data_IF_049066561509
#
_entry.id   IF_049066561509
#
_cell.length_a   1.000
_cell.length_b   1.000
_cell.length_c   1.000
_cell.angle_alpha   90.00
_cell.angle_beta   90.00
_cell.angle_gamma   90.00
#
_symmetry.space_group_name_H-M   'P 1'
#
loop_
_entity.id
_entity.type
_entity.pdbx_description
1 polymer ?
#
# COMPACT_ATOMS: atom_id res chain seq x y z
N UNK A 1 -42.30 32.59 17.93
CA UNK A 1 -42.07 33.15 19.05
C UNK A 1 -40.99 32.33 19.64
N UNK A 2 -40.18 31.69 19.68
CA UNK A 2 -38.83 31.41 20.51
C UNK A 2 -37.89 32.33 19.84
N UNK A 3 -37.48 32.97 19.33
CA UNK A 3 -36.77 34.15 19.02
C UNK A 3 -36.14 35.17 20.25
N UNK A 4 -37.64 35.28 20.69
CA UNK A 4 -37.59 36.40 22.17
C UNK A 4 -37.31 36.03 23.19
N UNK A 5 -36.95 34.52 23.35
CA UNK A 5 -36.90 34.08 24.27
C UNK A 5 -35.58 32.83 24.60
N UNK A 6 -35.08 32.62 23.28
CA UNK A 6 -33.75 31.81 23.09
C UNK A 6 -32.92 32.56 21.95
N UNK A 7 -31.69 32.73 21.99
CA UNK A 7 -30.37 32.91 21.43
C UNK A 7 -30.51 31.92 20.58
N UNK A 8 -30.35 31.68 18.95
CA UNK A 8 -30.41 31.20 18.51
C UNK A 8 -28.45 31.35 17.52
N UNK A 9 -27.79 30.25 18.07
CA UNK A 9 -26.19 30.37 17.88
C UNK A 9 -25.87 29.76 16.90
N UNK A 10 -25.25 30.13 15.66
CA UNK A 10 -24.96 29.48 14.52
C UNK A 10 -23.66 29.01 14.87
N UNK A 11 -23.32 27.50 14.30
CA UNK A 11 -21.91 26.98 14.47
C UNK A 11 -22.11 26.01 13.38
N UNK A 12 -20.70 25.42 13.31
CA UNK A 12 -20.22 24.37 12.47
C UNK A 12 -20.91 22.88 13.05
N UNK A 13 -21.49 21.68 12.47
CA UNK A 13 -21.41 20.50 13.30
C UNK A 13 -20.45 19.98 14.42
N UNK A 14 -19.29 19.94 13.91
CA UNK A 14 -18.30 19.90 15.17
C UNK A 14 -18.76 20.91 16.37
N UNK A 15 -18.66 21.99 16.05
CA UNK A 15 -18.78 23.25 17.28
C UNK A 15 -20.15 22.92 18.60
N UNK A 16 -21.41 22.47 17.49
CA UNK A 16 -22.80 22.47 17.82
C UNK A 16 -22.48 20.79 18.79
N UNK A 17 -21.67 19.79 18.28
CA UNK A 17 -21.50 18.56 18.98
C UNK A 17 -20.67 18.59 20.23
N UNK A 18 -19.62 19.36 20.39
CA UNK A 18 -19.07 19.47 21.22
C UNK A 18 -19.57 20.57 22.36
N UNK A 19 -20.07 21.48 22.05
CA UNK A 19 -21.42 22.44 22.81
C UNK A 19 -22.38 21.08 23.74
N UNK A 20 -23.26 20.30 22.71
CA UNK A 20 -23.85 19.24 23.22
C UNK A 20 -23.13 18.93 24.18
N UNK A 21 -21.96 17.91 23.80
CA UNK A 21 -21.51 17.02 24.83
C UNK A 21 -20.68 17.86 25.91
N UNK A 22 -20.16 19.34 26.13
CA UNK A 22 -20.23 20.11 27.13
C UNK A 22 -21.59 20.27 28.20
N UNK A 23 -22.24 20.70 27.43
CA UNK A 23 -23.88 20.69 28.46
C UNK A 23 -24.52 19.39 29.19
N UNK A 24 -23.71 18.51 28.39
CA UNK A 24 -24.33 17.61 28.69
C UNK A 24 -23.77 16.60 29.95
N UNK A 25 -22.33 16.77 29.55
CA UNK A 25 -21.30 16.24 30.87
C UNK A 25 -21.92 17.09 31.96
N UNK A 26 -22.22 18.62 32.23
CA UNK A 26 -22.55 19.56 32.90
C UNK A 26 -24.12 19.11 33.09
N UNK A 27 -24.97 18.60 32.70
CA UNK A 27 -26.49 18.75 32.79
C UNK A 27 -27.11 19.80 33.16
N UNK A 28 -26.43 20.73 31.85
CA UNK A 28 -26.72 22.07 31.88
C UNK A 28 -28.00 21.82 30.45
N UNK A 29 -29.14 22.26 30.51
CA UNK A 29 -30.19 22.36 29.26
C UNK A 29 -29.76 23.19 28.38
N UNK A 30 -29.47 22.47 27.10
CA UNK A 30 -29.22 22.65 25.33
C UNK A 30 -30.38 21.99 24.85
N UNK A 31 -30.51 22.90 23.39
CA UNK A 31 -31.13 22.20 22.60
C UNK A 31 -30.77 22.58 21.38
N UNK A 32 -30.56 21.90 20.73
CA UNK A 32 -29.80 21.53 19.39
C UNK A 32 -30.32 20.87 18.19
N UNK A 33 -30.34 21.48 17.26
CA UNK A 33 -30.38 20.91 15.59
C UNK A 33 -29.75 19.60 14.97
N UNK A 34 -30.25 18.85 15.26
CA UNK A 34 -29.47 17.57 14.25
C UNK A 34 -30.86 16.95 13.97
N UNK A 35 -30.42 15.51 13.17
CA UNK A 35 -31.30 15.05 12.33
C UNK A 35 -31.28 13.53 12.45
N UNK A 36 -32.05 12.69 11.83
CA UNK A 36 -31.79 11.28 11.98
C UNK A 36 -31.93 10.62 10.72
N UNK A 37 -30.98 9.97 10.98
CA UNK A 37 -30.64 9.28 12.06
C UNK A 37 -29.32 9.97 12.41
N UNK A 38 -28.63 9.96 13.47
CA UNK A 38 -27.53 9.95 14.19
C UNK A 38 -26.98 9.77 15.25
N UNK A 39 -25.66 9.70 15.15
CA UNK A 39 -25.06 8.92 16.39
C UNK A 39 -25.28 9.29 17.23
N UNK A 40 -25.18 10.37 17.84
CA UNK A 40 -25.84 11.51 19.22
C UNK A 40 -26.96 10.72 19.81
N UNK A 41 -27.83 10.09 19.70
CA UNK A 41 -28.82 9.67 20.06
C UNK A 41 -28.70 8.24 21.00
N UNK A 42 -27.18 7.80 20.16
CA UNK A 42 -26.84 6.74 20.60
C UNK A 42 -26.45 7.06 21.73
N UNK A 43 -25.10 7.69 21.77
CA UNK A 43 -24.14 8.11 22.89
C UNK A 43 -24.86 9.44 24.04
N UNK A 44 -26.02 9.94 23.57
CA UNK A 44 -26.72 10.92 25.02
C UNK A 44 -28.26 10.53 24.50
N UNK A 45 -28.92 10.81 26.40
CA UNK A 45 -29.83 10.24 26.39
C UNK A 45 -30.59 11.66 25.89
N UNK A 46 -31.07 11.30 24.09
CA UNK A 46 -31.55 12.80 23.79
C UNK A 46 -32.99 12.99 23.50
N UNK A 47 -34.07 14.00 24.12
CA UNK A 47 -35.65 13.53 23.26
C UNK A 47 -35.65 14.58 22.19
N UNK A 48 -36.24 13.94 21.18
CA UNK A 48 -36.81 14.34 19.98
C UNK A 48 -37.98 15.67 20.65
N UNK A 49 -37.52 16.50 20.10
CA UNK A 49 -38.78 17.49 20.00
C UNK A 49 -40.11 17.72 19.30
N UNK A 50 -41.43 17.51 19.21
CA UNK A 50 -42.43 17.14 17.86
C UNK A 50 -42.30 18.54 17.30
N UNK A 51 -42.52 18.47 16.44
CA UNK A 51 -42.57 19.74 15.40
C UNK A 51 -44.24 19.86 15.18
N UNK A 52 -45.36 19.95 15.64
CA UNK A 52 -46.70 19.98 15.62
C UNK A 52 -47.43 20.91 14.14
N UNK A 53 -46.08 22.03 13.97
CA UNK A 53 -46.78 22.89 12.77
C UNK A 53 -45.95 22.55 11.47
N UNK A 54 -45.02 21.23 11.85
CA UNK A 54 -44.31 21.30 10.48
C UNK A 54 -43.40 21.38 9.81
N UNK A 55 -42.90 22.75 10.60
CA UNK A 55 -42.15 23.93 10.03
C UNK A 55 -40.89 23.18 9.43
N UNK A 56 -40.10 22.18 9.99
CA UNK A 56 -38.97 21.10 9.44
C UNK A 56 -39.52 20.40 7.98
N UNK A 57 -40.96 20.60 7.64
CA UNK A 57 -41.17 19.54 6.38
C UNK A 57 -41.40 18.03 6.98
N UNK A 58 -41.78 17.08 6.06
CA UNK A 58 -41.93 15.89 5.87
C UNK A 58 -40.71 14.99 5.89
N UNK A 59 -39.49 15.58 5.95
CA UNK A 59 -38.37 14.30 6.06
C UNK A 59 -37.69 14.25 4.58
N UNK A 60 -36.08 14.07 4.49
CA UNK A 60 -36.04 13.22 3.41
C UNK A 60 -35.22 12.10 3.35
N UNK A 61 -35.23 11.49 2.07
CA UNK A 61 -34.87 10.33 1.41
C UNK A 61 -33.26 10.64 1.55
N UNK A 62 -32.55 9.79 1.71
CA UNK A 62 -31.01 9.43 1.15
C UNK A 62 -30.67 8.74 0.03
N UNK A 63 -30.08 9.51 -0.95
CA UNK A 63 -29.86 8.78 -2.33
C UNK A 63 -28.52 8.80 -2.79
N UNK A 64 -28.34 7.45 -3.56
CA UNK A 64 -27.14 7.07 -3.82
C UNK A 64 -27.50 7.75 -5.46
N UNK A 65 -26.51 8.69 -5.56
CA UNK A 65 -25.89 9.61 -7.07
C UNK A 65 -24.85 9.50 -7.68
N UNK A 66 -24.73 8.72 -9.08
CA UNK A 66 -23.63 7.98 -9.64
C UNK A 66 -24.08 9.05 -10.87
N UNK A 67 -22.58 9.29 -11.42
CA UNK A 67 -22.17 9.82 -12.61
C UNK A 67 -23.35 8.95 -13.89
N UNK A 68 -23.77 9.98 -15.44
CA UNK A 68 -24.82 9.37 -16.35
C UNK A 68 -23.38 8.31 -16.67
N UNK A 69 -24.18 7.48 -17.36
CA UNK A 69 -23.81 6.01 -17.94
C UNK A 69 -22.71 4.88 -16.65
N UNK A 70 -22.42 5.64 -15.75
CA UNK A 70 -22.19 4.45 -14.61
C UNK A 70 -22.71 3.19 -14.47
N UNK A 71 -23.66 3.04 -14.65
CA UNK A 71 -24.34 1.66 -14.73
C UNK A 71 -24.48 0.64 -16.23
N UNK A 72 -24.15 1.73 -17.15
CA UNK A 72 -23.11 0.65 -18.12
C UNK A 72 -22.27 0.69 -18.22
N UNK A 73 -21.31 0.94 -17.49
CA UNK A 73 -20.00 0.56 -17.33
C UNK A 73 -19.70 -0.15 -16.19
N UNK A 74 -20.26 -0.25 -15.43
CA UNK A 74 -20.25 -0.74 -13.93
C UNK A 74 -21.94 -1.44 -13.92
N UNK A 75 -22.22 -2.62 -14.25
CA UNK A 75 -23.76 -2.89 -14.71
C UNK A 75 -23.75 -3.74 -13.03
N UNK A 76 -23.10 -4.56 -12.28
CA UNK A 76 -23.24 -5.09 -11.14
C UNK A 76 -23.53 -4.18 -9.83
N UNK A 77 -21.91 -3.51 -10.15
CA UNK A 77 -21.87 -1.95 -8.79
C UNK A 77 -23.31 -1.23 -8.64
N UNK A 78 -23.58 -1.30 -10.46
CA UNK A 78 -24.57 -0.10 -10.61
C UNK A 78 -25.92 -0.74 -9.70
N UNK A 79 -25.91 -2.16 -9.68
CA UNK A 79 -27.13 -2.75 -9.37
C UNK A 79 -27.25 -3.16 -7.40
N UNK A 80 -26.09 -3.43 -7.37
CA UNK A 80 -25.32 -2.79 -5.85
C UNK A 80 -26.11 -1.86 -5.41
N UNK A 81 -25.66 -0.66 -5.62
CA UNK A 81 -25.88 0.74 -5.70
C UNK A 81 -27.50 1.07 -5.06
N UNK A 82 -28.10 0.21 -6.71
CA UNK A 82 -29.57 0.46 -6.62
C UNK A 82 -30.20 0.11 -5.25
N UNK A 83 -29.86 -1.06 -5.18
CA UNK A 83 -30.09 -2.28 -3.94
C UNK A 83 -29.65 -1.90 -2.34
N UNK A 84 -28.66 -1.00 -2.56
CA UNK A 84 -28.39 -0.88 -1.28
C UNK A 84 -29.54 0.06 0.01
N UNK A 85 -29.75 -0.65 0.73
CA UNK A 85 -29.87 0.16 2.20
C UNK A 85 -29.62 -0.29 3.61
N UNK A 86 -29.50 0.50 4.22
CA UNK A 86 -29.27 0.52 6.07
C UNK A 86 -30.58 0.95 6.10
N UNK A 87 -30.48 0.33 7.80
CA UNK A 87 -31.07 0.53 8.41
C UNK A 87 -30.65 1.85 9.59
N UNK A 88 -32.03 2.58 10.55
CA UNK A 88 -31.98 3.56 10.98
C UNK A 88 -30.24 2.54 12.09
N UNK A 89 -30.81 1.68 12.77
CA UNK A 89 -29.90 0.79 13.77
C UNK A 89 -28.45 0.75 12.69
N UNK A 90 -28.42 0.50 12.06
CA UNK A 90 -26.78 0.06 11.21
C UNK A 90 -26.33 1.44 10.88
N UNK A 91 -26.92 2.34 10.20
CA UNK A 91 -26.39 3.66 10.03
C UNK A 91 -25.82 4.30 11.12
N UNK A 92 -27.07 4.41 12.18
CA UNK A 92 -26.34 4.84 13.71
C UNK A 92 -25.32 4.34 14.15
N UNK A 93 -25.10 3.00 14.62
CA UNK A 93 -24.02 2.10 14.57
C UNK A 93 -22.79 2.11 14.19
N UNK A 94 -22.64 2.44 12.83
CA UNK A 94 -21.63 2.65 11.65
C UNK A 94 -21.24 4.36 12.25
N UNK A 95 -22.07 5.01 12.34
CA UNK A 95 -21.65 6.60 12.38
C UNK A 95 -20.62 6.35 13.79
N UNK A 96 -21.50 5.62 14.56
CA UNK A 96 -20.83 6.13 16.48
C UNK A 96 -19.37 5.34 16.37
N UNK A 97 -19.37 4.20 15.50
CA UNK A 97 -17.62 3.51 15.43
C UNK A 97 -16.74 4.69 14.93
N UNK A 98 -17.10 5.07 13.61
CA UNK A 98 -16.13 6.49 12.77
C UNK A 98 -16.25 7.45 13.90
N UNK A 99 -17.45 7.57 14.46
CA UNK A 99 -16.51 8.64 15.90
C UNK A 99 -15.73 8.66 16.75
N UNK A 100 -15.76 7.33 17.02
CA UNK A 100 -15.01 6.76 18.37
C UNK A 100 -13.70 6.59 17.77
N UNK A 101 -13.38 6.86 16.44
CA UNK A 101 -12.21 6.08 15.94
C UNK A 101 -11.21 7.50 15.44
N UNK A 102 -9.63 7.30 15.76
CA UNK A 102 -8.57 8.35 15.47
C UNK A 102 -9.20 8.62 13.97
N UNK A 103 -8.58 10.24 14.21
CA UNK A 103 -8.60 10.89 12.57
C UNK A 103 -7.55 10.10 11.60
N UNK A 104 -8.20 9.73 10.66
CA UNK A 104 -7.59 8.92 9.55
C UNK A 104 -7.71 7.55 9.31
N UNK A 105 -8.50 7.15 10.54
CA UNK A 105 -8.79 5.62 10.93
C UNK A 105 -10.07 5.41 10.49
N UNK A 106 -11.00 6.21 10.05
CA UNK A 106 -12.72 5.71 9.57
C UNK A 106 -12.19 4.63 9.08
N UNK A 107 -11.63 4.22 7.94
CA UNK A 107 -11.63 2.71 7.28
C UNK A 107 -11.82 1.66 7.89
N UNK A 108 -10.72 1.66 9.15
CA UNK A 108 -10.58 0.47 9.76
C UNK A 108 -11.72 0.65 10.92
N UNK A 109 -12.37 1.29 11.07
CA UNK A 109 -13.82 1.51 11.84
C UNK A 109 -14.70 0.99 10.91
N UNK A 110 -14.91 1.18 10.13
CA UNK A 110 -15.87 0.43 8.81
C UNK A 110 -15.46 -0.72 8.98
N UNK A 111 -14.05 -1.42 8.98
CA UNK A 111 -13.57 -2.58 8.92
C UNK A 111 -13.95 -3.67 9.96
N UNK A 112 -14.36 -2.37 10.98
CA UNK A 112 -14.27 -3.57 12.23
C UNK A 112 -15.62 -3.44 12.44
N UNK A 113 -16.26 -2.43 12.29
CA UNK A 113 -17.97 -2.47 12.26
C UNK A 113 -18.81 -3.92 11.36
N UNK A 114 -17.86 -3.75 10.32
CA UNK A 114 -18.89 -4.94 9.48
C UNK A 114 -18.51 -5.96 9.06
N UNK A 115 -17.67 -6.29 10.27
CA UNK A 115 -17.28 -7.79 10.89
C UNK A 115 -18.38 -8.16 11.94
N UNK A 116 -18.62 -7.19 12.72
CA UNK A 116 -19.94 -7.64 13.53
C UNK A 116 -21.05 -7.21 13.11
N UNK A 117 -21.43 -7.57 11.35
CA UNK A 117 -22.40 -7.24 10.54
C UNK A 117 -22.11 -8.53 9.53
N UNK A 118 -22.02 -9.73 9.66
CA UNK A 118 -21.90 -10.87 8.62
C UNK A 118 -22.45 -10.49 7.52
N UNK A 119 -23.46 -10.79 7.40
CA UNK A 119 -24.78 -10.58 6.67
C UNK A 119 -24.86 -9.40 5.58
N UNK A 120 -24.13 -8.61 6.29
CA UNK A 120 -24.20 -6.86 5.55
C UNK A 120 -23.42 -7.03 3.93
N UNK A 121 -22.18 -7.62 4.12
CA UNK A 121 -21.80 -7.68 2.67
C UNK A 121 -21.96 -8.22 1.64
N UNK A 122 -22.87 -9.91 2.10
CA UNK A 122 -23.53 -10.74 0.76
C UNK A 122 -24.89 -9.91 0.65
N UNK A 123 -25.47 -9.34 1.43
CA UNK A 123 -26.63 -8.64 1.20
C UNK A 123 -26.85 -7.31 0.14
N UNK A 124 -25.49 -6.44 0.21
CA UNK A 124 -25.02 -5.38 -0.20
C UNK A 124 -24.95 -5.13 -1.78
N UNK A 125 -23.44 -6.15 -1.63
CA UNK A 125 -23.19 -6.61 -2.47
C UNK A 125 -22.83 -7.83 -2.58
N UNK A 126 -23.76 -8.57 -3.48
CA UNK A 126 -23.74 -9.91 -3.35
C UNK A 126 -22.69 -10.29 -4.67
N UNK A 127 -21.66 -10.86 -4.67
CA UNK A 127 -20.46 -10.93 -5.39
C UNK A 127 -21.46 -12.86 -5.93
N UNK A 128 -21.57 -13.43 -6.80
CA UNK A 128 -22.10 -14.16 -7.02
C UNK A 128 -20.45 -15.21 -7.21
N UNK A 129 -21.22 -16.01 -5.67
CA UNK A 129 -19.92 -16.94 -5.36
C UNK A 129 -19.77 -16.98 -3.43
N UNK A 130 -20.76 -17.40 -3.12
CA UNK A 130 -19.97 -17.84 -1.52
C UNK A 130 -19.00 -18.78 -1.80
N UNK A 131 -18.61 -18.44 -0.10
CA UNK A 131 -17.41 -19.55 0.49
C UNK A 131 -17.44 -20.88 -0.39
N UNK A 132 -18.48 -21.38 -1.06
CA UNK A 132 -18.56 -22.48 -2.00
C UNK A 132 -17.96 -22.78 -3.11
N UNK A 133 -18.20 -21.54 -3.80
CA UNK A 133 -18.02 -21.24 -5.10
C UNK A 133 -16.47 -20.63 -5.21
N UNK A 134 -16.12 -19.52 -4.60
CA UNK A 134 -14.47 -19.31 -4.40
C UNK A 134 -13.60 -20.38 -4.63
N UNK A 135 -14.14 -21.40 -3.28
CA UNK A 135 -13.45 -22.90 -2.98
C UNK A 135 -13.43 -23.31 -4.54
N UNK A 136 -14.22 -23.75 -5.08
CA UNK A 136 -14.28 -24.30 -6.80
C UNK A 136 -13.40 -23.74 -7.43
N UNK A 137 -13.72 -21.96 -7.48
CA UNK A 137 -12.77 -21.28 -8.69
C UNK A 137 -11.30 -21.31 -8.58
N UNK A 138 -10.94 -21.55 -6.81
CA UNK A 138 -9.72 -21.41 -6.41
C UNK A 138 -9.18 -23.34 -6.72
N UNK A 139 -9.72 -23.58 -6.96
CA UNK A 139 -9.32 -25.10 -7.39
C UNK A 139 -9.27 -25.46 -8.62
N UNK A 140 -10.08 -24.54 -9.83
CA UNK A 140 -10.09 -24.56 -11.01
C UNK A 140 -8.98 -23.76 -11.66
N UNK A 141 -8.68 -22.93 -10.96
CA UNK A 141 -7.29 -21.67 -11.18
C UNK A 141 -5.88 -22.87 -10.81
N UNK A 142 -5.93 -22.97 -10.02
CA UNK A 142 -4.81 -23.88 -9.21
C UNK A 142 -4.28 -25.20 -10.14
N UNK A 143 -5.14 -25.50 -10.80
CA UNK A 143 -4.50 -26.95 -11.88
C UNK A 143 -3.43 -26.15 -12.55
N UNK A 144 -3.14 -25.18 -13.02
CA UNK A 144 -1.64 -24.78 -13.48
C UNK A 144 -1.14 -23.67 -12.90
N UNK A 145 0.28 -24.40 -12.62
CA UNK A 145 1.30 -23.57 -11.95
C UNK A 145 1.70 -22.13 -12.40
N UNK A 146 1.49 -21.30 -11.52
CA UNK A 146 1.81 -19.52 -12.21
C UNK A 146 3.34 -19.39 -12.04
N UNK A 147 3.22 -19.21 -13.20
CA UNK A 147 4.86 -18.69 -13.55
C UNK A 147 5.09 -17.26 -13.06
N UNK A 148 6.07 -17.12 -12.01
CA UNK A 148 6.17 -15.63 -11.36
C UNK A 148 7.65 -15.66 -11.79
N UNK A 149 8.10 -14.15 -12.13
CA UNK A 149 9.37 -13.46 -12.53
C UNK A 149 9.48 -12.76 -10.60
N UNK A 150 11.19 -12.87 -10.52
CA UNK A 150 11.16 -12.39 -9.33
C UNK A 150 12.79 -11.70 -9.60
N UNK A 151 13.11 -10.30 -8.85
CA UNK A 151 13.89 -9.63 -8.95
C UNK A 151 15.37 -9.86 -7.61
N UNK A 152 16.16 -10.26 -7.51
CA UNK A 152 17.07 -10.51 -6.62
C UNK A 152 16.99 -9.36 -5.44
N UNK A 153 15.93 -8.52 -5.59
CA UNK A 153 15.88 -7.18 -4.16
C UNK A 153 14.65 -7.65 -3.32
N UNK A 154 15.37 -6.96 -1.91
CA UNK A 154 14.52 -7.55 -0.47
C UNK A 154 12.73 -7.30 -0.60
N UNK A 155 12.48 -6.44 -1.42
CA UNK A 155 10.97 -6.11 -1.32
C UNK A 155 10.50 -7.20 -2.29
N UNK A 156 11.07 -7.20 -3.18
CA UNK A 156 10.61 -8.09 -4.26
C UNK A 156 10.45 -9.84 -3.98
N UNK A 157 11.56 -10.15 -2.65
CA UNK A 157 11.75 -11.69 -2.49
C UNK A 157 10.87 -11.47 -0.91
N UNK A 158 10.44 -10.64 -0.66
CA UNK A 158 9.74 -10.59 0.67
C UNK A 158 8.17 -10.94 -0.04
N UNK A 159 8.38 -9.70 -0.89
CA UNK A 159 6.36 -10.16 -1.78
C UNK A 159 6.24 -11.11 -2.39
N UNK A 160 7.14 -11.90 -2.69
CA UNK A 160 7.43 -13.11 -4.07
C UNK A 160 7.20 -14.40 -3.11
N UNK A 161 7.97 -14.51 -2.33
CA UNK A 161 7.97 -15.55 -1.22
C UNK A 161 6.58 -15.21 -0.56
N UNK A 162 6.32 -14.39 0.68
CA UNK A 162 4.81 -13.91 1.01
C UNK A 162 3.92 -14.63 0.18
N UNK A 163 3.58 -14.50 -1.35
CA UNK A 163 2.71 -14.34 -2.27
C UNK A 163 2.69 -15.93 -2.60
N UNK A 164 4.14 -16.82 -2.55
CA UNK A 164 4.35 -18.26 -2.56
C UNK A 164 3.92 -19.05 -1.68
N UNK A 165 4.10 -18.47 -0.26
CA UNK A 165 3.16 -18.98 0.78
C UNK A 165 1.48 -19.39 1.08
N UNK A 166 1.14 -18.17 1.13
CA UNK A 166 0.05 -17.89 0.69
C UNK A 166 -1.15 -18.58 -0.46
N UNK A 167 -0.32 -18.19 -1.36
CA UNK A 167 -1.03 -19.21 -2.80
C UNK A 167 -1.03 -20.55 -2.45
N UNK A 168 0.33 -20.83 -1.99
CA UNK A 168 0.13 -22.43 -1.85
C UNK A 168 -0.70 -23.32 -0.58
N UNK A 169 -0.45 -22.40 0.28
CA UNK A 169 -2.15 -22.84 1.48
C UNK A 169 -3.31 -22.65 0.62
N UNK A 170 -3.50 -21.84 -0.49
CA UNK A 170 -5.23 -21.50 -0.84
C UNK A 170 -4.71 -22.57 -2.10
N UNK A 171 -3.69 -23.90 -2.23
CA UNK A 171 -3.49 -24.62 -3.10
C UNK A 171 -2.77 -24.72 -5.07
N UNK A 172 -2.69 -23.47 -4.44
CA UNK A 172 -2.14 -23.03 -6.18
C UNK A 172 -0.60 -23.61 -5.87
N UNK A 173 -0.07 -23.92 -7.11
CA UNK A 173 1.17 -23.78 -7.57
C UNK A 173 2.29 -22.77 -8.24
N UNK A 174 3.35 -22.35 -7.89
CA UNK A 174 4.01 -21.32 -8.13
C UNK A 174 5.23 -22.03 -8.35
N UNK A 175 5.93 -21.50 -9.90
CA UNK A 175 7.32 -21.52 -10.05
C UNK A 175 7.89 -20.33 -10.22
N UNK A 176 8.95 -20.23 -9.64
CA UNK A 176 9.56 -18.92 -9.44
C UNK A 176 10.62 -18.40 -10.36
N UNK A 177 11.09 -17.85 -11.13
CA UNK A 177 11.51 -17.41 -12.09
C UNK A 177 12.83 -15.87 -11.64
N UNK A 178 14.26 -16.26 -11.67
CA UNK A 178 14.81 -15.16 -11.60
C UNK A 178 15.05 -14.27 -12.88
N UNK A 179 14.86 -13.37 -12.85
CA UNK A 179 15.69 -12.41 -14.26
C UNK A 179 15.25 -11.24 -13.46
N UNK A 180 16.41 -10.45 -15.41
CA UNK A 180 16.79 -9.20 -14.78
C UNK A 180 15.73 -8.27 -15.54
N UNK A 181 15.43 -6.95 -15.26
CA UNK A 181 13.81 -6.27 -15.59
C UNK A 181 13.74 -6.48 -17.10
N UNK A 182 14.74 -6.10 -18.36
CA UNK A 182 14.58 -5.90 -19.32
C UNK A 182 13.54 -7.18 -19.93
N UNK A 183 14.69 -8.40 -19.65
CA UNK A 183 14.03 -10.23 -19.90
C UNK A 183 12.77 -10.45 -19.32
N UNK A 184 12.14 -9.43 -18.21
CA UNK A 184 11.02 -10.23 -17.62
C UNK A 184 10.04 -9.51 -18.32
N UNK A 185 10.22 -8.04 -18.65
CA UNK A 185 8.97 -7.73 -19.64
C UNK A 185 8.77 -8.01 -21.05
N UNK A 186 9.75 -8.31 -21.41
CA UNK A 186 10.32 -9.27 -22.54
C UNK A 186 9.55 -10.84 -22.32
N UNK A 187 9.94 -11.57 -21.41
CA UNK A 187 8.98 -13.03 -21.95
C UNK A 187 7.82 -12.60 -20.87
N UNK A 188 7.14 -11.80 -20.00
CA UNK A 188 5.60 -11.64 -20.09
C UNK A 188 5.26 -11.07 -21.02
N UNK A 189 5.83 -9.89 -21.82
CA UNK A 189 4.46 -9.96 -22.47
C UNK A 189 4.79 -11.05 -24.29
N UNK A 190 4.95 -12.18 -23.74
CA UNK A 190 4.88 -13.16 -24.51
C UNK A 190 4.20 -14.46 -24.16
N UNK A 191 3.69 -13.98 -23.10
CA UNK A 191 2.91 -15.16 -21.84
C UNK A 191 3.76 -16.24 -21.02
N UNK A 192 4.98 -16.14 -21.29
CA UNK A 192 5.85 -16.83 -20.43
C UNK A 192 6.20 -16.89 -18.62
N UNK A 193 6.01 -15.56 -18.64
CA UNK A 193 5.65 -15.09 -17.35
C UNK A 193 3.82 -14.80 -16.83
N UNK A 194 3.67 -15.70 -15.73
CA UNK A 194 2.23 -14.62 -15.84
C UNK A 194 2.00 -13.23 -14.95
N UNK A 195 3.00 -13.42 -13.88
CA UNK A 195 2.83 -12.06 -12.93
C UNK A 195 4.15 -11.80 -12.18
N UNK A 196 4.44 -10.52 -11.80
CA UNK A 196 5.66 -10.17 -11.40
C UNK A 196 5.26 -8.85 -10.23
N UNK A 197 5.83 -8.98 -8.59
CA UNK A 197 5.15 -7.88 -7.72
C UNK A 197 5.77 -6.81 -7.33
N UNK A 198 7.02 -6.79 -8.20
CA UNK A 198 7.82 -5.33 -7.70
C UNK A 198 7.98 -4.39 -8.87
N UNK A 199 6.94 -3.80 -9.99
CA UNK A 199 6.93 -3.07 -11.21
C UNK A 199 7.20 -1.72 -10.27
N UNK A 200 8.40 -0.84 -10.17
CA UNK A 200 8.64 0.39 -10.05
C UNK A 200 8.10 1.47 -11.18
N UNK A 201 6.95 1.65 -10.67
CA UNK A 201 5.97 2.86 -11.58
C UNK A 201 5.73 4.02 -10.66
N UNK A 202 5.72 4.95 -11.86
CA UNK A 202 5.55 5.03 -13.42
C UNK A 202 7.24 5.62 -13.42
N UNK A 203 8.08 5.63 -12.73
CA UNK A 203 9.15 6.53 -13.62
C UNK A 203 10.77 5.20 -13.63
N UNK A 204 10.81 4.69 -12.81
CA UNK A 204 12.35 3.77 -12.65
C UNK A 204 12.04 2.52 -13.83
N UNK A 205 11.22 2.05 -14.08
CA UNK A 205 10.52 1.07 -15.03
C UNK A 205 9.95 1.30 -16.30
N UNK A 206 9.62 2.68 -16.48
CA UNK A 206 8.57 3.55 -17.02
C UNK A 206 8.92 2.87 -18.87
N UNK A 207 10.03 2.72 -18.96
CA UNK A 207 10.22 2.72 -20.66
C UNK A 207 10.68 1.17 -20.96
N UNK A 208 9.81 -0.07 -19.98
CA UNK A 208 9.93 -1.25 -20.17
C UNK A 208 8.33 -1.29 -20.20
N UNK A 209 7.58 -0.85 -19.29
CA UNK A 209 6.35 -0.40 -19.03
C UNK A 209 5.53 0.21 -20.52
N UNK A 210 6.38 1.46 -20.77
CA UNK A 210 5.50 2.06 -22.59
C UNK A 210 5.91 1.10 -23.35
N UNK A 211 6.78 0.35 -23.82
CA UNK A 211 6.62 -0.74 -24.11
C UNK A 211 6.09 -1.68 -24.61
N UNK A 212 5.61 -1.99 -23.77
CA UNK A 212 4.74 -3.73 -23.29
C UNK A 212 3.49 -3.42 -22.88
N UNK A 213 3.20 -2.26 -22.70
CA UNK A 213 1.66 -2.50 -21.68
C UNK A 213 0.36 -2.71 -22.18
N UNK A 214 0.60 -2.93 -23.96
CA UNK A 214 -0.47 -3.39 -24.46
C UNK A 214 -1.01 -4.97 -24.27
N UNK A 215 0.69 -5.70 -23.50
CA UNK A 215 0.59 -7.30 -23.55
C UNK A 215 0.17 -7.47 -22.33
N UNK A 216 0.18 -6.19 -21.25
CA UNK A 216 0.23 -6.51 -19.57
C UNK A 216 -0.77 -5.87 -19.37
N UNK A 217 -1.11 -6.26 -17.69
CA UNK A 217 -2.15 -5.40 -17.41
C UNK A 217 -1.55 -5.17 -15.65
N UNK A 218 -1.68 -3.69 -15.08
CA UNK A 218 -1.57 -3.55 -14.10
C UNK A 218 -2.67 -4.23 -13.44
N UNK A 219 -2.37 -4.03 -11.68
CA UNK A 219 -3.45 -4.99 -10.78
C UNK A 219 -3.47 -4.29 -9.78
N UNK A 220 -2.31 -3.38 -9.56
CA UNK A 220 -2.19 -1.91 -8.52
C UNK A 220 -1.29 -1.99 -7.56
N UNK A 221 -0.90 -0.93 -7.03
CA UNK A 221 -0.29 -1.03 -6.27
C UNK A 221 -0.02 -1.35 -4.86
N UNK A 222 1.07 -1.97 -4.12
CA UNK A 222 0.75 -2.27 -2.79
C UNK A 222 1.83 -1.71 -1.82
N UNK A 223 2.48 -1.33 -2.03
CA UNK A 223 3.90 -0.04 -1.41
C UNK A 223 3.99 1.00 -2.30
N UNK A 224 4.20 1.83 -1.46
CA UNK A 224 4.35 3.50 -1.59
C UNK A 224 4.29 4.44 -0.50
N UNK A 225 4.87 5.62 -1.06
CA UNK A 225 6.02 5.85 -1.81
C UNK A 225 7.35 5.11 -1.88
N UNK A 226 8.13 5.08 -2.53
CA UNK A 226 9.25 4.77 -2.43
C UNK A 226 10.58 5.74 -3.23
N UNK A 227 12.13 5.53 -2.91
CA UNK A 227 12.47 6.44 -3.39
C UNK A 227 14.26 5.58 -3.70
N UNK A 228 14.91 6.18 -4.74
CA UNK A 228 16.02 5.88 -4.74
C UNK A 228 17.10 6.94 -4.51
N UNK A 229 18.02 6.60 -3.67
CA UNK A 229 19.15 7.79 -3.07
C UNK A 229 20.50 6.83 -2.88
N UNK A 230 21.35 7.50 -2.63
CA UNK A 230 22.50 7.37 -2.17
C UNK A 230 22.96 7.47 -0.79
N UNK A 231 23.47 6.17 0.02
CA UNK A 231 23.49 5.76 1.38
C UNK A 231 24.81 6.60 1.89
N UNK A 232 25.23 6.70 3.00
CA UNK A 232 26.74 7.16 3.55
C UNK A 232 25.97 6.51 5.41
N UNK A 233 27.73 5.95 6.26
CA UNK A 233 27.09 5.87 7.38
C UNK A 233 27.04 7.03 7.96
N UNK A 234 26.27 7.04 9.10
CA UNK A 234 25.98 7.75 9.94
C UNK A 234 27.28 8.33 10.55
N UNK A 235 28.46 8.07 10.61
CA UNK A 235 30.16 8.20 11.17
C UNK A 235 30.24 9.54 10.35
N UNK A 236 30.17 8.99 9.02
CA UNK A 236 30.24 10.21 7.83
C UNK A 236 29.55 11.41 7.95
N UNK A 237 29.80 12.47 9.10
CA UNK A 237 29.08 13.59 9.34
C UNK A 237 28.78 14.77 8.78
N UNK A 238 30.13 14.96 7.59
CA UNK A 238 30.62 16.20 6.93
C UNK A 238 29.26 15.88 5.69
N UNK A 239 28.94 14.73 5.51
CA UNK A 239 27.90 14.64 3.98
C UNK A 239 26.61 14.35 4.27
N UNK A 240 25.83 15.46 3.82
CA UNK A 240 24.38 15.08 4.16
C UNK A 240 23.61 14.80 2.87
N UNK A 241 23.75 15.72 2.15
CA UNK A 241 23.36 15.84 -0.13
C UNK A 241 24.45 15.08 -0.51
N UNK A 242 24.08 14.52 -2.09
CA UNK A 242 24.80 14.68 -2.95
C UNK A 242 25.48 15.41 -3.42
N UNK A 243 25.32 17.16 -3.15
CA UNK A 243 26.07 18.18 -3.82
C UNK A 243 27.16 18.03 -2.56
N UNK A 244 27.39 17.56 -1.10
CA UNK A 244 28.22 17.60 -0.21
C UNK A 244 29.49 16.53 -0.30
N UNK A 245 29.47 15.49 -1.79
CA UNK A 245 30.30 14.58 -2.29
C UNK A 245 31.24 15.30 -3.15
N UNK A 246 30.64 17.12 -3.40
CA UNK A 246 31.67 17.38 -4.17
C UNK A 246 33.24 17.91 -3.60
N UNK A 247 34.36 17.47 -4.17
CA UNK A 247 35.63 17.84 -3.40
C UNK A 247 35.72 16.79 -2.06
N UNK A 248 35.04 15.29 -2.12
CA UNK A 248 35.28 14.32 -1.16
C UNK A 248 35.80 12.73 -2.05
N UNK A 249 36.29 13.29 -3.10
CA UNK A 249 36.31 11.69 -3.68
C UNK A 249 37.78 10.60 -3.20
N UNK A 250 38.57 11.40 -2.43
CA UNK A 250 39.71 10.59 -1.46
C UNK A 250 39.07 9.92 -0.30
N UNK A 251 38.22 10.45 0.15
CA UNK A 251 37.33 10.15 1.52
C UNK A 251 36.49 8.65 0.96
N UNK A 252 36.14 8.84 0.00
CA UNK A 252 35.35 7.39 -0.64
C UNK A 252 36.36 6.44 -1.29
N UNK A 253 37.52 6.14 -1.08
CA UNK A 253 38.23 5.82 -2.60
C UNK A 253 37.64 6.17 -3.74
N UNK A 254 37.50 7.41 -4.05
CA UNK A 254 36.85 7.67 -5.56
C UNK A 254 35.72 6.35 -6.38
N UNK A 255 34.88 5.90 -5.28
CA UNK A 255 34.18 4.98 -4.98
C UNK A 255 32.76 5.42 -4.55
N UNK A 256 31.48 5.29 -5.57
CA UNK A 256 30.21 4.95 -5.29
C UNK A 256 29.88 3.11 -5.97
N UNK A 257 29.37 2.75 -4.59
CA UNK A 257 29.46 1.35 -4.92
C UNK A 257 28.00 1.28 -5.43
N UNK A 258 27.19 0.80 -6.47
CA UNK A 258 26.15 0.53 -7.17
C UNK A 258 25.82 -0.83 -6.79
N UNK A 259 24.36 -1.30 -8.11
CA UNK A 259 23.38 -2.45 -7.94
C UNK A 259 23.96 -2.92 -9.33
N UNK A 260 23.11 -3.94 -9.98
CA UNK A 260 23.28 -4.59 -10.75
C UNK A 260 23.51 -3.95 -12.04
N UNK A 261 24.32 -3.84 -12.84
CA UNK A 261 24.14 -3.35 -14.57
C UNK A 261 23.24 -3.32 -15.13
N UNK A 262 23.12 -2.37 -15.56
CA UNK A 262 21.96 -1.92 -16.80
C UNK A 262 20.56 -1.99 -16.21
N UNK A 263 20.06 -2.12 -15.24
CA UNK A 263 19.11 -1.48 -14.24
C UNK A 263 19.06 -0.32 -14.33
N UNK A 264 17.59 0.13 -14.75
CA UNK A 264 17.41 2.30 -14.42
C UNK A 264 18.05 2.72 -13.69
N UNK A 265 17.84 2.46 -12.17
CA UNK A 265 18.86 2.83 -11.12
C UNK A 265 20.09 3.00 -11.65
N UNK A 266 21.17 2.18 -11.93
CA UNK A 266 22.34 2.74 -12.18
C UNK A 266 22.62 3.45 -13.65
N UNK A 267 21.82 3.30 -14.64
CA UNK A 267 21.57 4.72 -15.78
C UNK A 267 21.02 5.63 -15.13
N UNK A 268 20.55 6.16 -14.28
CA UNK A 268 19.77 7.15 -13.57
C UNK A 268 21.15 7.75 -13.07
N UNK A 269 21.77 7.01 -12.08
CA UNK A 269 22.52 7.12 -10.88
C UNK A 269 24.11 7.55 -11.97
N UNK A 270 24.70 7.46 -13.20
CA UNK A 270 25.79 7.05 -14.09
C UNK A 270 25.30 8.01 -14.89
N UNK A 271 24.41 8.66 -15.47
CA UNK A 271 24.24 9.39 -16.41
C UNK A 271 23.29 10.69 -15.94
N UNK A 272 22.50 10.74 -15.07
CA UNK A 272 21.99 11.99 -14.44
C UNK A 272 22.87 12.24 -13.18
N UNK A 273 22.68 11.65 -11.85
CA UNK A 273 23.20 12.01 -10.63
C UNK A 273 24.39 12.66 -10.53
N UNK A 274 25.27 11.51 -10.81
CA UNK A 274 26.86 11.58 -11.03
C UNK A 274 27.39 12.59 -11.72
N UNK A 275 26.86 13.15 -13.30
CA UNK A 275 27.27 14.03 -13.83
C UNK A 275 26.38 15.46 -13.41
N UNK A 276 25.10 15.33 -12.86
CA UNK A 276 24.58 16.77 -12.86
C UNK A 276 25.11 17.24 -11.05
N UNK A 277 25.63 16.18 -10.27
CA UNK A 277 26.25 17.20 -9.62
C UNK A 277 27.56 17.25 -9.46
N UNK A 278 28.52 17.04 -10.75
CA UNK A 278 29.85 17.10 -11.15
C UNK A 278 30.70 16.38 -9.94
N UNK A 279 30.74 14.93 -10.01
CA UNK A 279 31.25 14.21 -9.46
C UNK A 279 32.02 13.13 -10.33
N UNK A 280 31.88 13.48 -11.97
CA UNK A 280 32.39 12.63 -12.48
C UNK A 280 33.63 12.40 -12.87
N UNK A 281 34.71 13.66 -12.19
CA UNK A 281 36.16 13.54 -12.25
C UNK A 281 36.10 13.12 -10.71
N UNK A 282 35.65 12.75 -9.98
CA UNK A 282 36.20 12.28 -8.62
C UNK A 282 35.44 11.13 -8.38
N UNK A 283 34.58 10.56 -9.22
CA UNK A 283 33.81 9.24 -8.24
C UNK A 283 33.89 8.18 -9.55
N UNK A 284 33.93 6.89 -9.44
CA UNK A 284 33.79 6.00 -10.06
C UNK A 284 32.20 5.15 -9.95
N UNK A 285 31.13 5.19 -10.51
CA UNK A 285 30.23 4.35 -9.95
C UNK A 285 30.48 2.69 -10.21
N UNK A 286 30.81 1.95 -9.54
CA UNK A 286 30.85 0.42 -9.62
C UNK A 286 29.74 -0.04 -9.54
N UNK A 287 29.59 -0.70 -10.99
CA UNK A 287 28.76 -2.07 -10.63
C UNK A 287 29.27 -3.46 -10.27
N UNK A 288 27.96 -3.74 -9.04
CA UNK A 288 27.90 -4.70 -8.48
C UNK A 288 27.17 -5.41 -8.55
N UNK A 289 26.05 -6.49 -7.54
CA UNK A 289 24.94 -6.81 -7.61
C UNK A 289 24.53 -6.56 -5.86
N UNK A 290 23.44 -6.46 -5.87
CA UNK A 290 22.91 -5.98 -4.37
C UNK A 290 23.65 -6.53 -3.45
N UNK A 291 23.54 -8.36 -3.68
CA UNK A 291 24.14 -8.98 -2.27
C UNK A 291 25.88 -8.07 -2.27
N UNK A 292 26.42 -8.03 -3.40
CA UNK A 292 27.67 -7.81 -3.36
C UNK A 292 28.18 -6.39 -2.78
N UNK A 293 26.96 -5.05 -3.26
CA UNK A 293 26.63 -3.96 -2.13
C UNK A 293 26.49 -3.95 -0.76
N UNK A 294 25.91 -4.85 -0.82
CA UNK A 294 25.21 -5.03 0.63
C UNK A 294 26.67 -5.76 1.44
N UNK A 295 27.57 -6.44 1.27
CA UNK A 295 28.65 -6.98 1.84
C UNK A 295 29.52 -5.85 1.95
N UNK A 296 29.99 -5.28 0.96
CA UNK A 296 30.91 -4.41 0.84
C UNK A 296 30.60 -3.15 1.63
N UNK A 297 28.94 -3.01 1.94
CA UNK A 297 28.67 -1.65 3.26
C UNK A 297 28.55 -2.31 4.41
N UNK A 298 28.54 -3.71 4.54
CA UNK A 298 29.00 -4.47 5.78
C UNK A 298 29.89 -4.49 6.78
N UNK A 299 31.04 -4.66 5.64
CA UNK A 299 32.75 -4.74 5.58
C UNK A 299 32.74 -3.61 6.20
N UNK A 300 32.65 -2.15 5.66
CA UNK A 300 32.96 -0.79 5.98
C UNK A 300 32.35 -0.30 6.97
N UNK A 301 30.87 -0.70 7.10
CA UNK A 301 30.42 -0.39 8.27
C UNK A 301 31.37 -0.86 9.53
N UNK A 302 31.39 -2.22 9.77
CA UNK A 302 32.48 -2.75 10.53
C UNK A 302 33.73 -2.62 11.10
N UNK A 303 34.06 -1.86 9.83
CA UNK A 303 35.77 -1.06 9.80
C UNK A 303 35.55 0.56 10.30
N UNK A 304 34.37 1.01 10.17
CA UNK A 304 34.36 2.57 10.33
C UNK A 304 35.01 3.50 9.15
N UNK A 305 34.68 2.85 7.99
CA UNK A 305 35.85 3.35 6.54
C UNK A 305 34.13 3.65 6.03
N UNK A 306 34.69 4.89 5.21
CA UNK A 306 33.56 5.84 4.49
C UNK A 306 33.12 5.20 3.22
N UNK A 307 31.75 4.97 2.73
CA UNK A 307 31.46 4.29 2.10
C UNK A 307 30.08 4.80 1.13
N UNK A 308 30.13 5.47 0.23
CA UNK A 308 29.10 5.75 -0.74
C UNK A 308 28.06 4.91 -1.64
N UNK A 309 26.90 4.35 -1.15
CA UNK A 309 26.26 2.87 -1.65
C UNK A 309 25.20 3.42 -2.36
N UNK A 310 24.55 2.74 -3.45
CA UNK A 310 23.18 2.98 -3.60
C UNK A 310 22.26 2.42 -2.82
N UNK A 311 21.32 2.98 -2.67
CA UNK A 311 19.73 2.03 -1.68
C UNK A 311 18.66 2.67 -2.43
N UNK A 312 17.97 2.48 -1.51
CA UNK A 312 16.22 2.53 -1.93
C UNK A 312 15.28 2.57 -0.76
N UNK A 313 13.97 3.10 -0.74
CA UNK A 313 13.26 3.22 0.61
C UNK A 313 11.90 2.21 -0.15
N UNK A 314 11.59 1.14 0.30
CA UNK A 314 11.75 0.23 1.66
C UNK A 314 13.58 -0.47 1.44
N UNK A 315 14.22 -0.45 2.73
CA UNK A 315 15.40 -1.29 2.45
C UNK A 315 15.35 -1.72 4.05
N UNK A 316 15.64 -2.75 4.51
CA UNK A 316 16.09 -3.33 6.08
C UNK A 316 17.60 -2.91 5.50
N UNK A 317 18.54 -2.70 5.25
CA UNK A 317 19.63 -1.70 5.54
C UNK A 317 19.76 -0.51 6.62
N UNK A 318 18.49 0.07 6.62
CA UNK A 318 18.20 1.29 7.24
C UNK A 318 18.06 1.23 8.71
N UNK A 319 17.29 -0.20 8.75
CA UNK A 319 17.12 -0.87 10.22
C UNK A 319 18.27 -1.41 10.75
N UNK A 320 19.01 -2.04 10.32
CA UNK A 320 20.26 -3.04 10.33
C UNK A 320 21.61 -1.96 10.92
N UNK A 321 21.24 -1.09 9.74
CA UNK A 321 23.03 -0.06 9.61
C UNK A 321 22.08 1.22 10.18
N UNK A 322 22.95 2.43 11.19
CA UNK A 322 22.54 3.67 11.14
C UNK A 322 23.15 4.37 9.48
N UNK A 323 22.45 4.42 8.96
CA UNK A 323 22.65 5.14 7.40
C UNK A 323 22.32 6.52 7.49
N UNK A 324 22.56 7.50 7.04
CA UNK A 324 22.10 8.69 6.29
C UNK A 324 21.65 8.68 4.87
N UNK A 325 20.22 8.71 4.45
CA UNK A 325 20.32 9.28 3.32
C UNK A 325 20.31 10.67 2.71
N UNK A 326 21.39 10.63 1.72
CA UNK A 326 21.68 11.60 1.14
C UNK A 326 20.49 12.61 0.14
N UNK A 327 20.07 13.64 0.59
CA UNK A 327 19.12 14.90 0.01
C UNK A 327 19.64 15.22 -1.66
N UNK A 328 18.54 14.95 -2.36
CA UNK A 328 19.00 15.16 -3.59
C UNK A 328 18.05 16.31 -4.02
N UNK A 329 18.68 17.84 -3.40
CA UNK A 329 17.99 18.91 -3.76
C UNK A 329 18.10 19.45 -5.36
N UNK A 330 18.34 18.73 -6.05
CA UNK A 330 18.03 18.89 -8.09
C UNK A 330 16.97 17.62 -8.19
N UNK A 331 16.64 16.84 -7.34
CA UNK A 331 15.60 15.42 -7.89
C UNK A 331 15.99 14.50 -9.09
N UNK A 332 17.30 14.51 -9.02
CA UNK A 332 17.74 14.05 -10.24
C UNK A 332 17.53 12.36 -10.21
N UNK A 333 17.19 11.57 -9.30
CA UNK A 333 16.78 10.83 -8.91
C UNK A 333 14.91 10.33 -9.44
N UNK A 334 14.59 11.48 -9.30
CA UNK A 334 13.41 11.76 -9.51
C UNK A 334 12.46 11.60 -8.48
N UNK A 335 11.11 11.80 -8.40
CA UNK A 335 10.15 11.86 -7.74
C UNK A 335 9.74 10.43 -6.61
N UNK A 336 10.37 9.62 -6.73
CA UNK A 336 9.80 7.94 -6.81
C UNK A 336 8.74 7.31 -7.10
N UNK A 337 8.53 6.34 -6.70
CA UNK A 337 7.67 5.13 -7.41
C UNK A 337 6.38 4.21 -6.42
N UNK A 338 5.52 3.69 -6.76
CA UNK A 338 5.08 2.34 -6.02
C UNK A 338 5.59 1.31 -6.31
N UNK A 339 5.38 0.09 -5.85
CA UNK A 339 5.73 -1.31 -5.69
C UNK A 339 4.45 -1.42 -6.70
N UNK A 340 4.35 -2.14 -7.94
CA UNK A 340 3.04 -2.36 -8.61
C UNK A 340 3.40 -3.82 -8.96
N UNK A 341 1.82 -4.63 -8.73
CA UNK A 341 1.97 -5.74 -9.36
C UNK A 341 1.29 -5.90 -10.64
N UNK A 342 2.12 -6.38 -11.49
CA UNK A 342 2.12 -6.64 -12.76
C UNK A 342 1.85 -7.85 -13.40
N UNK A 343 1.00 -8.26 -14.79
CA UNK A 343 0.89 -9.41 -15.23
C UNK A 343 0.61 -9.66 -16.54
N UNK A 344 0.91 -10.84 -17.30
CA UNK A 344 0.09 -10.78 -18.32
C UNK A 344 -1.49 -10.24 -18.63
N UNK A 345 -1.46 -10.03 -20.06
CA UNK A 345 -2.69 -9.40 -20.07
C UNK A 345 -4.15 -10.43 -19.90
N UNK A 346 -3.94 -12.00 -20.46
CA UNK A 346 -4.47 -12.93 -19.95
C UNK A 346 -4.11 -13.65 -18.39
N UNK A 347 -4.08 -12.82 -17.55
CA UNK A 347 -4.05 -13.51 -15.97
C UNK A 347 -5.06 -13.35 -15.62
N UNK A 348 -5.73 -12.22 -15.84
CA UNK A 348 -7.35 -12.31 -15.59
C UNK A 348 -8.30 -13.31 -15.50
N UNK A 349 -7.99 -13.13 -17.06
CA UNK A 349 -8.92 -14.48 -17.48
C UNK A 349 -8.57 -15.91 -17.13
N UNK A 350 -7.09 -16.15 -16.42
CA UNK A 350 -6.69 -17.53 -16.31
C UNK A 350 -6.64 -17.72 -14.89
N UNK A 351 -6.96 -16.47 -13.74
CA UNK A 351 -6.51 -16.25 -12.56
C UNK A 351 -7.43 -15.14 -11.91
N UNK A 352 -8.78 -15.45 -12.52
CA UNK A 352 -9.99 -14.33 -11.79
C UNK A 352 -9.70 -13.69 -10.21
N UNK A 353 -9.82 -15.29 -9.55
CA UNK A 353 -9.21 -15.13 -8.05
C UNK A 353 -8.24 -14.33 -7.39
N UNK A 354 -7.14 -15.15 -8.00
CA UNK A 354 -6.23 -14.73 -7.73
C UNK A 354 -5.64 -13.42 -8.05
N UNK A 355 -6.02 -12.71 -9.15
CA UNK A 355 -6.11 -11.10 -9.61
C UNK A 355 -6.90 -10.24 -8.80
N UNK A 356 -8.00 -10.69 -8.31
CA UNK A 356 -8.46 -10.12 -7.03
C UNK A 356 -8.06 -9.73 -5.69
N UNK A 357 -7.10 -10.84 -5.39
CA UNK A 357 -6.71 -11.03 -4.13
C UNK A 357 -5.12 -10.21 -4.65
N UNK A 358 -4.34 -9.89 -5.53
CA UNK A 358 -3.42 -8.78 -5.97
C UNK A 358 -3.71 -7.66 -6.30
N UNK A 359 -5.08 -7.35 -6.46
CA UNK A 359 -5.46 -5.64 -6.99
C UNK A 359 -5.62 -5.23 -5.03
N UNK A 360 -6.12 -6.22 -4.07
CA UNK A 360 -6.25 -5.86 -2.39
C UNK A 360 -5.02 -5.93 -1.75
N UNK A 361 -3.97 -6.44 -3.02
CA UNK A 361 -2.32 -6.54 -1.75
C UNK A 361 -2.04 -5.02 -1.15
N UNK A 362 -1.45 -5.55 0.15
CA UNK A 362 -0.94 -4.00 0.70
C UNK A 362 -0.63 -4.65 1.31
N UNK A 363 0.91 -3.75 1.84
CA UNK A 363 1.44 -3.84 3.25
C UNK A 363 2.10 -3.09 3.87
N UNK A 364 2.14 -2.62 4.84
CA UNK A 364 2.32 -1.33 5.59
C UNK A 364 4.19 -1.45 5.64
N UNK A 365 4.63 -0.38 6.10
CA UNK A 365 6.08 -0.24 5.73
C UNK A 365 6.04 -1.23 7.19
N UNK A 366 5.79 -1.11 8.38
CA UNK A 366 6.14 -1.97 9.23
C UNK A 366 6.38 -3.62 9.22
N UNK A 367 5.35 -3.82 8.35
CA UNK A 367 5.23 -5.35 8.03
C UNK A 367 6.18 -5.94 7.20
N UNK A 368 6.39 -5.08 5.78
CA UNK A 368 7.53 -5.12 4.69
C UNK A 368 9.11 -4.98 5.74
N UNK A 369 9.45 -4.20 6.34
CA UNK A 369 10.38 -4.29 7.18
C UNK A 369 10.44 -5.39 8.60
N UNK A 370 9.56 -5.67 8.67
CA UNK A 370 9.77 -7.27 9.53
C UNK A 370 9.82 -7.97 8.83
N UNK A 371 9.34 -8.33 8.07
CA UNK A 371 9.37 -9.84 6.82
C UNK A 371 10.73 -9.40 6.39
N UNK A 372 11.28 -8.55 5.41
CA UNK A 372 12.48 -8.35 5.05
C UNK A 372 13.81 -9.06 6.23
N UNK A 373 13.29 -8.23 7.50
CA UNK A 373 14.45 -8.67 8.13
C UNK A 373 14.36 -9.62 9.20
N UNK A 374 13.26 -10.67 8.85
CA UNK A 374 13.24 -12.19 8.93
C UNK A 374 13.95 -12.98 7.77
N UNK A 375 14.06 -12.90 6.65
CA UNK A 375 14.80 -13.16 5.51
C UNK A 375 16.58 -12.40 5.42
N UNK A 376 16.04 -11.68 5.79
CA UNK A 376 17.85 -11.30 6.37
C UNK A 376 18.36 -12.02 7.45
N UNK A 377 18.24 -12.60 8.41
CA UNK A 377 18.35 -13.37 9.62
C UNK A 377 18.24 -14.29 9.28
N UNK A 378 17.54 -15.48 8.68
CA UNK A 378 17.72 -16.39 8.12
C UNK A 378 18.64 -17.05 6.82
N UNK A 379 18.94 -15.66 6.10
CA UNK A 379 20.11 -15.48 5.37
C UNK A 379 19.49 -16.36 3.63
N UNK A 380 20.11 -15.74 2.42
CA UNK A 380 19.13 -16.73 1.48
C UNK A 380 19.19 -18.19 0.99
N UNK A 381 18.46 -18.59 0.67
CA UNK A 381 17.87 -20.46 0.12
C UNK A 381 16.93 -20.54 1.62
N UNK A 382 17.00 -19.71 2.28
CA UNK A 382 15.71 -19.56 3.82
C UNK A 382 14.78 -18.94 3.66
N UNK A 383 14.37 -18.34 2.67
CA UNK A 383 13.26 -17.54 2.22
C UNK A 383 11.57 -17.67 2.73
N UNK A 384 11.71 -19.71 2.50
CA UNK A 384 9.97 -19.82 2.52
C UNK A 384 10.44 -20.26 4.49
N UNK A 385 11.10 -20.31 5.14
CA UNK A 385 11.45 -20.77 6.44
C UNK A 385 10.80 -19.31 7.11
N UNK A 386 11.66 -18.40 6.14
CA UNK A 386 11.27 -17.10 6.79
C UNK A 386 9.85 -16.06 6.80
N UNK A 387 9.32 -16.70 5.84
CA UNK A 387 7.94 -16.17 5.46
C UNK A 387 7.40 -17.09 6.85
N UNK A 388 7.61 -18.42 6.80
CA UNK A 388 6.95 -19.06 7.77
C UNK A 388 7.14 -18.44 9.20
N UNK A 389 8.27 -17.95 9.62
CA UNK A 389 8.55 -17.64 11.02
C UNK A 389 7.73 -16.35 11.03
N UNK A 390 7.58 -15.48 9.98
CA UNK A 390 7.08 -14.02 9.76
C UNK A 390 5.47 -14.31 9.85
N UNK A 391 5.24 -15.41 9.14
CA UNK A 391 3.36 -15.32 9.52
C UNK A 391 2.96 -15.93 10.82
N UNK A 392 4.14 -16.70 11.00
CA UNK A 392 3.67 -17.02 12.72
C UNK A 392 3.19 -16.09 14.09
N UNK A 393 4.20 -14.93 13.80
CA UNK A 393 3.83 -13.41 14.43
C UNK A 393 2.89 -12.78 14.14
N UNK A 394 2.45 -13.12 12.73
CA UNK A 394 1.49 -12.51 11.72
C UNK A 394 0.17 -13.15 11.45
N UNK A 395 -0.91 -13.80 12.28
CA UNK A 395 -1.42 -15.40 11.72
C UNK A 395 -2.61 -15.25 11.30
N UNK A 396 -2.69 -13.33 11.19
CA UNK A 396 -3.96 -13.47 10.30
C UNK A 396 -3.76 -13.08 8.70
N UNK A 397 -2.44 -12.86 8.19
CA UNK A 397 -2.06 -12.39 7.53
C UNK A 397 -2.62 -13.21 5.89
N UNK A 398 -2.17 -14.72 5.99
CA UNK A 398 -3.10 -15.38 5.07
C UNK A 398 -4.39 -15.25 4.04
N UNK A 399 -5.46 -15.11 5.12
CA UNK A 399 -6.95 -15.01 5.09
C UNK A 399 -6.92 -13.74 5.11
N UNK A 400 -6.45 -12.38 5.41
CA UNK A 400 -6.29 -11.12 4.73
C UNK A 400 -5.70 -11.08 3.09
N UNK A 401 -4.81 -11.58 2.97
CA UNK A 401 -4.79 -11.54 1.60
C UNK A 401 -5.14 -12.45 0.68
N UNK A 402 -5.52 -13.65 1.07
CA UNK A 402 -6.43 -14.33 0.47
C UNK A 402 -7.34 -15.16 0.81
N UNK A 403 -8.69 -14.33 1.10
CA UNK A 403 -9.80 -14.65 2.13
C UNK A 403 -10.76 -15.66 0.88
N UNK A 404 -11.12 -16.79 1.73
CA UNK A 404 -11.75 -17.86 0.79
C UNK A 404 -12.98 -17.91 1.17
#
# INVERSE_FOLDING_TARGET
GLDKEFKVVDGSTPAMLAELKRAYAKKEPIAVTLWSPHWAYNEFDLTKLKDPEGAWGEGDEIHTLARKGFSKEFPEVGKWLKDFKMSEEQLTSLEAEIQGADKGKEQEAVRAWLKDQPDALDKWAPVSGGDSDKKKDVAAEAKRPMEVAWFPWEEDIAATYLWKHVLEDRGYKMNLHQFEVGPMYAAMSRGQIDVQFDAWLPNTQKKYWDKYQNELVDLGDWYGPTSLELAVPDYVKDVKSLADLKGKGEQFDGRIVGIEAGTETMDILKNKVVPGYGLSGEYKVVDSSTPGMLAELKRAYAKKEPIAVMLWTPHWAYNEYKLNKLEDPKKLFGEGDQLRTVAHKSFTENYPVASDWFRDFELSEDQLAGLENEIQKLGTGKEEQAVDAWLKENPEMVDKLAPM
#
